data_IF_622217967959
#
_entry.id   IF_622217967959
#
_cell.length_a   1.000
_cell.length_b   1.000
_cell.length_c   1.000
_cell.angle_alpha   90.00
_cell.angle_beta   90.00
_cell.angle_gamma   90.00
#
_symmetry.space_group_name_H-M   'P 1'
#
loop_
_entity.id
_entity.type
_entity.pdbx_description
1 polymer ?
#
# COMPACT_ATOMS: atom_id res chain seq x y z
N UNK A 1 4.70 -9.04 -8.71
CA UNK A 1 4.15 -7.91 -9.44
C UNK A 1 6.05 -8.01 -10.35
N UNK A 2 5.47 -7.85 -11.62
CA UNK A 2 7.30 -7.80 -12.46
C UNK A 2 7.48 -6.13 -11.90
N UNK A 3 9.01 -5.72 -12.38
CA UNK A 3 9.67 -4.61 -12.25
C UNK A 3 9.38 -3.29 -12.85
N UNK A 4 8.77 -3.43 -14.20
CA UNK A 4 8.21 -2.48 -15.01
C UNK A 4 6.51 -2.24 -14.03
N UNK A 5 6.04 -3.19 -13.86
CA UNK A 5 4.84 -2.65 -12.66
C UNK A 5 4.71 -1.51 -11.75
N UNK A 6 6.42 -2.16 -10.92
CA UNK A 6 6.69 -1.36 -9.76
C UNK A 6 7.22 -0.14 -10.04
N UNK A 7 7.83 0.11 -11.03
CA UNK A 7 7.87 1.25 -11.66
C UNK A 7 6.68 2.45 -11.43
N UNK A 8 5.89 1.90 -12.53
CA UNK A 8 4.77 2.42 -12.26
C UNK A 8 3.96 3.14 -11.38
N UNK A 9 3.62 2.04 -10.56
CA UNK A 9 3.07 2.56 -9.24
C UNK A 9 3.56 3.21 -8.22
N UNK A 10 5.61 3.05 -8.35
CA UNK A 10 6.31 4.14 -7.74
C UNK A 10 5.75 5.91 -8.49
N UNK A 11 6.02 5.98 -9.07
CA UNK A 11 5.53 7.51 -10.36
C UNK A 11 4.29 7.60 -10.05
N UNK A 12 3.08 6.37 -9.72
CA UNK A 12 1.61 6.91 -9.54
C UNK A 12 1.49 7.22 -7.73
N UNK A 13 2.42 6.42 -7.09
CA UNK A 13 1.89 6.86 -5.59
C UNK A 13 2.75 8.42 -5.61
N UNK A 14 3.96 8.65 -6.11
CA UNK A 14 4.33 10.19 -6.41
C UNK A 14 4.05 10.77 -7.20
N UNK A 15 2.44 11.51 -7.46
CA UNK A 15 1.99 12.04 -8.13
C UNK A 15 0.60 11.88 -6.81
N UNK A 16 0.29 11.14 -7.02
CA UNK A 16 -0.55 11.39 -5.65
C UNK A 16 -0.50 11.80 -4.37
N UNK A 17 0.81 11.49 -3.99
CA UNK A 17 1.44 12.27 -2.65
C UNK A 17 1.84 13.54 -3.15
N UNK A 18 2.63 13.68 -4.35
CA UNK A 18 2.96 15.07 -5.01
C UNK A 18 1.49 16.73 -4.94
N UNK A 19 0.31 15.40 -5.27
CA UNK A 19 -0.48 16.61 -5.56
C UNK A 19 -1.76 17.16 -3.86
N UNK A 20 -1.58 15.86 -3.21
CA UNK A 20 -2.47 16.18 -1.63
C UNK A 20 -1.50 16.54 -0.41
N UNK A 21 0.07 16.53 -0.79
CA UNK A 21 0.82 17.20 0.26
C UNK A 21 1.53 16.27 0.98
N UNK A 22 2.28 16.57 1.98
CA UNK A 22 3.79 16.21 2.75
C UNK A 22 2.34 14.76 3.81
N UNK A 23 1.03 15.46 3.73
CA UNK A 23 0.45 14.54 5.03
C UNK A 23 -0.36 14.07 3.97
N UNK A 24 0.03 13.54 2.53
CA UNK A 24 -0.91 12.13 2.23
C UNK A 24 0.09 11.27 2.27
N UNK A 25 0.12 10.15 2.46
CA UNK A 25 0.58 9.13 2.43
C UNK A 25 0.31 7.22 1.69
N UNK A 26 1.21 7.57 0.48
CA UNK A 26 0.89 6.41 -0.82
C UNK A 26 1.57 5.06 -0.23
N UNK A 27 0.88 4.04 -0.04
CA UNK A 27 1.89 2.73 0.29
C UNK A 27 1.45 1.90 -0.99
N UNK A 28 2.08 1.14 -1.65
CA UNK A 28 2.47 0.44 -2.48
C UNK A 28 2.82 -1.09 -2.02
N UNK A 29 1.78 -2.23 -2.19
CA UNK A 29 2.20 -3.67 -1.42
C UNK A 29 2.41 -4.79 -2.94
N UNK A 30 3.67 -5.00 -2.51
CA UNK A 30 3.56 -6.83 -3.29
C UNK A 30 3.04 -7.49 -2.50
N UNK A 31 1.35 -7.95 -3.00
CA UNK A 31 1.10 -9.14 -2.29
C UNK A 31 1.50 -10.53 -2.79
N UNK A 32 2.19 -10.83 -3.92
CA UNK A 32 2.23 -12.72 -4.30
C UNK A 32 3.74 -12.60 -3.69
N UNK A 33 4.58 -11.58 -2.87
CA UNK A 33 5.96 -11.96 -2.23
C UNK A 33 5.59 -11.96 -0.50
N UNK A 34 6.71 -12.18 -0.01
CA UNK A 34 6.34 -12.82 1.72
C UNK A 34 5.45 -11.39 2.32
N UNK A 35 4.33 -12.63 2.69
CA UNK A 35 3.50 -11.54 3.57
C UNK A 35 3.78 -10.40 4.59
N UNK A 36 4.99 -10.66 5.29
CA UNK A 36 5.46 -10.17 6.54
C UNK A 36 6.39 -8.73 6.01
N UNK A 37 6.69 -8.45 4.24
CA UNK A 37 7.66 -7.70 4.08
C UNK A 37 6.75 -6.98 2.68
N UNK A 38 5.46 -7.23 2.61
CA UNK A 38 4.86 -6.46 1.26
C UNK A 38 4.93 -4.76 1.09
N UNK A 39 5.44 -4.22 1.89
CA UNK A 39 5.72 -2.91 1.44
C UNK A 39 6.64 -2.39 -0.15
N UNK A 40 6.55 -2.51 -1.17
CA UNK A 40 7.79 -2.35 -2.17
C UNK A 40 7.73 -0.55 -2.32
N UNK A 41 6.93 0.37 -2.42
CA UNK A 41 7.17 1.65 -2.47
C UNK A 41 6.15 2.47 -1.30
N UNK A 42 7.23 3.59 -0.45
CA UNK A 42 6.33 4.40 0.04
C UNK A 42 6.22 6.37 -0.03
N UNK A 43 5.36 6.80 -0.42
CA UNK A 43 5.43 7.94 -0.30
C UNK A 43 5.08 8.70 0.68
N UNK A 44 5.73 10.12 1.70
CA UNK A 44 5.49 10.26 3.02
C UNK A 44 4.83 9.14 4.20
N UNK A 45 5.86 7.79 4.21
CA UNK A 45 5.66 7.34 5.36
C UNK A 45 5.85 8.13 7.09
N UNK A 46 5.97 9.07 7.21
CA UNK A 46 5.62 9.64 8.47
C UNK A 46 4.46 9.91 8.87
N UNK A 47 3.85 9.50 8.25
CA UNK A 47 1.70 9.44 8.68
C UNK A 47 1.63 8.56 10.04
N UNK A 48 1.82 7.66 9.30
CA UNK A 48 1.75 5.97 9.95
C UNK A 48 3.32 5.41 10.35
N UNK A 49 4.79 6.36 9.58
CA UNK A 49 5.68 5.45 10.65
C UNK A 49 6.18 4.58 10.04
N UNK A 50 5.87 4.00 8.67
CA UNK A 50 5.88 2.96 8.51
C UNK A 50 6.81 3.21 6.90
N UNK A 51 7.31 1.93 6.77
CA UNK A 51 8.64 2.17 5.96
C UNK A 51 8.49 1.12 4.59
N UNK A 52 9.39 0.99 3.51
CA UNK A 52 9.48 -0.41 2.59
C UNK A 52 9.99 -1.35 3.59
N UNK A 53 9.69 -2.56 3.59
CA UNK A 53 9.85 -3.50 3.77
C UNK A 53 8.91 -3.88 5.15
N UNK A 54 7.72 -3.16 5.78
CA UNK A 54 7.07 -3.61 6.58
C UNK A 54 5.78 -3.99 5.77
N UNK A 55 5.13 -5.11 6.63
CA UNK A 55 4.13 -6.15 6.60
C UNK A 55 3.19 -5.28 6.07
N UNK A 56 1.82 -5.56 5.90
CA UNK A 56 0.70 -5.18 5.56
C UNK A 56 -0.27 -4.55 6.45
N UNK A 57 -0.99 -3.93 6.16
CA UNK A 57 -2.27 -3.57 7.60
C UNK A 57 -3.29 -4.78 7.21
N UNK A 58 -4.23 -4.41 8.58
CA UNK A 58 -5.13 -6.04 8.54
C UNK A 58 -6.29 -5.76 7.46
N UNK A 59 -6.54 -5.03 7.07
CA UNK A 59 -7.33 -4.57 5.80
C UNK A 59 -6.88 -5.36 4.53
N UNK A 60 -5.64 -5.66 4.46
CA UNK A 60 -4.96 -6.11 3.16
C UNK A 60 -5.20 -7.57 3.46
N UNK A 61 -4.65 -8.18 4.93
CA UNK A 61 -4.89 -9.26 5.44
C UNK A 61 -6.23 -10.24 5.16
N UNK A 62 -7.57 -9.57 5.02
CA UNK A 62 -8.84 -9.57 5.05
C UNK A 62 -8.75 -9.51 3.90
N UNK A 63 -8.64 -8.46 2.81
CA UNK A 63 -8.54 -8.88 1.52
C UNK A 63 -7.96 -10.21 0.69
N UNK A 64 -6.38 -10.62 1.43
CA UNK A 64 -6.15 -11.81 1.09
C UNK A 64 -7.03 -13.02 1.41
N UNK A 65 -7.62 -13.01 2.35
CA UNK A 65 -8.61 -14.23 2.97
C UNK A 65 -9.44 -13.89 1.97
N UNK A 66 -9.96 -13.03 1.18
CA UNK A 66 -11.36 -13.38 0.73
C UNK A 66 -11.49 -14.19 -1.00
N UNK A 67 -10.08 -14.69 -0.89
CA UNK A 67 -10.28 -16.35 -1.90
C UNK A 67 -11.06 -15.86 -2.99
N UNK A 68 -11.21 -15.12 -3.89
CA UNK A 68 -11.47 -14.54 -4.94
C UNK A 68 -12.90 -14.34 -4.88
N UNK A 69 -13.72 -13.86 -4.26
CA UNK A 69 -14.86 -12.96 -4.12
C UNK A 69 -14.58 -11.51 -4.67
N UNK A 70 -15.48 -11.15 -5.07
CA UNK A 70 -15.21 -9.72 -5.39
C UNK A 70 -14.76 -8.41 -4.39
N UNK A 71 -13.71 -7.97 -4.57
CA UNK A 71 -12.52 -7.33 -3.91
C UNK A 71 -13.95 -6.00 -3.99
N UNK A 72 -14.13 -4.95 -2.89
CA UNK A 72 -14.68 -3.53 -2.85
C UNK A 72 -13.40 -2.72 -2.05
N UNK A 73 -13.18 -1.69 -2.93
CA UNK A 73 -12.82 -0.57 -2.36
C UNK A 73 -13.09 -0.04 -0.92
N UNK A 74 -12.13 -0.06 0.16
CA UNK A 74 -12.44 0.17 1.10
C UNK A 74 -11.83 1.73 1.62
N UNK A 75 -12.75 2.80 0.86
CA UNK A 75 -12.78 3.88 1.13
C UNK A 75 -12.86 4.85 2.42
N UNK A 76 -12.42 5.63 3.39
CA UNK A 76 -12.39 5.92 4.73
C UNK A 76 -12.26 5.24 5.40
N UNK A 77 -11.73 3.86 5.30
CA UNK A 77 -11.26 2.47 6.28
C UNK A 77 -10.44 3.69 7.51
N UNK A 78 -11.04 3.54 8.63
CA UNK A 78 -10.03 3.45 9.92
C UNK A 78 -9.11 2.82 10.05
N UNK A 79 -7.86 3.17 9.86
CA UNK A 79 -6.42 1.89 10.57
C UNK A 79 -6.70 2.62 12.14
N UNK A 80 -6.28 1.27 12.79
CA UNK A 80 -5.97 1.70 14.46
C UNK A 80 -4.77 1.04 14.14
N UNK A 81 -3.96 1.88 14.70
CA UNK A 81 -2.22 1.39 14.94
C UNK A 81 -1.89 0.86 16.48
#
# INVERSE_FOLDING_TARGET
>A
MTQHEIEFYRRLAHGIAAQFGPRCEVVVHDLECDADHSIVAIENGSVSGRHVGDGPSHIVLEAKKAKGGQLEDRIGYLTRT
#
